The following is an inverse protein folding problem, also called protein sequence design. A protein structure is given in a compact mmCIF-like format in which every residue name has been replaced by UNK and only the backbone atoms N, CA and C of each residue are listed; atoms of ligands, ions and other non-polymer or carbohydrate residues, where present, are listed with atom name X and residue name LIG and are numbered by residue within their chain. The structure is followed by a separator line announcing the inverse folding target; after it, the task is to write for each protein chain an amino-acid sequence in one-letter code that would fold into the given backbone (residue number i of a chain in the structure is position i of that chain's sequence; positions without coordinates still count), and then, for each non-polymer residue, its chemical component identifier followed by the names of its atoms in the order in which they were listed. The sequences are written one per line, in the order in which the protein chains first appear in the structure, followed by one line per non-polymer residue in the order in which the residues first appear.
data_IF_281162102488
#
_entry.id   IF_281162102488
#
_cell.length_a   1.000
_cell.length_b   1.000
_cell.length_c   1.000
_cell.angle_alpha   90.00
_cell.angle_beta   90.00
_cell.angle_gamma   90.00
#
_symmetry.space_group_name_H-M   'P 1'
#
loop_
_entity.id
_entity.type
_entity.pdbx_description
1 polymer ?
#
# COMPACT_ATOMS: atom_id res chain seq x y z
N UNK A 1 16.59 -31.52 21.38
CA UNK A 1 15.42 -31.60 21.32
C UNK A 1 14.69 -29.88 21.70
N UNK A 2 14.99 -28.80 20.70
CA UNK A 2 14.26 -27.49 20.87
C UNK A 2 12.97 -27.28 20.62
N UNK A 3 12.00 -27.28 21.08
CA UNK A 3 10.40 -26.97 20.92
C UNK A 3 10.82 -25.78 20.39
N UNK A 4 10.61 -25.39 18.66
CA UNK A 4 10.30 -23.96 18.31
C UNK A 4 8.83 -23.51 18.75
N UNK A 5 8.54 -22.83 19.89
CA UNK A 5 7.36 -22.09 19.57
C UNK A 5 7.36 -21.39 18.54
N UNK A 6 6.72 -22.31 17.69
CA UNK A 6 6.48 -21.56 16.48
C UNK A 6 5.24 -20.10 17.46
N UNK A 7 5.14 -19.22 17.06
CA UNK A 7 4.77 -17.87 17.16
C UNK A 7 3.45 -18.19 16.59
N UNK A 8 2.69 -18.84 16.79
CA UNK A 8 1.30 -19.07 15.76
C UNK A 8 1.07 -17.56 15.88
N UNK A 9 0.36 -16.58 15.29
CA UNK A 9 -0.28 -15.30 15.60
C UNK A 9 -1.71 -15.34 16.05
N UNK A 10 -1.85 -16.09 17.46
CA UNK A 10 -2.69 -16.26 18.16
C UNK A 10 -3.50 -14.52 17.84
N UNK A 11 -3.68 -14.19 16.72
CA UNK A 11 -4.57 -12.86 16.27
C UNK A 11 -5.84 -13.12 17.29
N UNK A 12 -5.83 -12.86 18.39
CA UNK A 12 -7.04 -12.73 18.68
C UNK A 12 -7.78 -11.29 18.18
N UNK A 13 -8.40 -11.00 17.02
CA UNK A 13 -8.75 -10.24 16.26
C UNK A 13 -10.11 -9.67 17.51
N UNK A 14 -9.40 -8.17 17.90
CA UNK A 14 -10.09 -7.37 18.90
C UNK A 14 -11.45 -6.55 17.76
N UNK A 15 -12.10 -7.86 17.29
CA UNK A 15 -13.41 -6.80 16.50
C UNK A 15 -13.85 -6.45 17.47
N UNK A 16 -14.62 -5.20 17.61
CA UNK A 16 -15.64 -5.28 18.26
C UNK A 16 -16.47 -6.39 18.19
N UNK A 17 -17.17 -6.63 19.12
CA UNK A 17 -18.41 -7.82 19.43
C UNK A 17 -19.26 -7.18 18.46
N UNK A 18 -19.86 -6.24 18.27
CA UNK A 18 -20.75 -5.21 17.63
C UNK A 18 -20.84 -5.22 16.06
N UNK A 19 -21.29 -5.93 15.03
CA UNK A 19 -20.93 -6.19 13.70
C UNK A 19 -21.37 -4.65 12.99
N UNK A 20 -22.02 -4.14 13.69
CA UNK A 20 -21.92 -2.94 13.05
C UNK A 20 -20.95 -1.73 13.21
N UNK A 21 -20.59 -2.22 14.21
CA UNK A 21 -18.92 -1.10 14.23
C UNK A 21 -17.86 -1.87 14.05
N UNK A 22 -17.74 -3.47 13.56
CA UNK A 22 -16.68 -3.57 12.53
C UNK A 22 -16.57 -2.91 11.49
N UNK A 23 -18.04 -3.44 10.65
CA UNK A 23 -18.47 -2.59 9.67
C UNK A 23 -18.07 -1.17 9.20
N UNK A 24 -18.41 -0.31 10.14
CA UNK A 24 -18.27 0.91 10.07
C UNK A 24 -16.69 1.10 10.32
N UNK A 25 -15.87 0.28 11.15
CA UNK A 25 -14.47 0.63 11.36
C UNK A 25 -13.90 0.10 9.79
N UNK A 26 -14.02 -0.51 9.34
CA UNK A 26 -13.33 -1.20 8.13
C UNK A 26 -13.96 -0.24 6.84
N UNK A 27 -15.24 0.36 6.83
CA UNK A 27 -15.37 1.61 5.95
C UNK A 27 -14.44 2.57 6.06
N UNK A 28 -14.47 3.12 7.67
CA UNK A 28 -13.32 4.01 8.01
C UNK A 28 -11.76 4.04 7.58
N UNK A 29 -11.57 3.29 7.31
CA UNK A 29 -10.26 3.11 7.04
C UNK A 29 -10.08 2.43 5.89
N UNK A 30 -10.98 1.93 4.86
CA UNK A 30 -10.84 1.85 3.10
C UNK A 30 -11.17 3.16 2.62
N UNK A 31 -11.97 3.77 3.35
CA UNK A 31 -12.17 5.47 2.51
C UNK A 31 -11.23 6.02 1.93
N UNK A 32 -10.38 6.27 2.90
CA UNK A 32 -9.07 6.72 2.42
C UNK A 32 -8.18 6.53 1.73
N UNK A 33 -8.20 5.04 1.80
CA UNK A 33 -7.51 4.36 0.67
C UNK A 33 -8.22 4.43 -0.88
N UNK A 34 -9.02 4.70 -0.54
CA UNK A 34 -9.77 4.66 -2.33
C UNK A 34 -10.00 5.67 -2.64
N UNK A 35 -10.16 6.78 -2.02
CA UNK A 35 -9.28 8.06 -2.30
C UNK A 35 -8.37 8.72 -2.53
N UNK A 36 -7.32 7.53 -1.78
CA UNK A 36 -5.79 8.28 -2.35
C UNK A 36 -5.54 7.08 -3.75
N UNK A 37 -6.07 6.14 -3.93
CA UNK A 37 -6.16 5.32 -5.19
C UNK A 37 -6.95 6.02 -6.09
N UNK A 38 -7.84 6.70 -6.28
CA UNK A 38 -8.67 7.62 -7.13
C UNK A 38 -7.58 8.88 -7.78
N UNK A 39 -6.87 9.03 -6.59
CA UNK A 39 -6.23 10.22 -6.67
C UNK A 39 -4.88 10.09 -7.77
N UNK A 40 -4.47 8.90 -7.36
CA UNK A 40 -3.27 8.04 -7.97
C UNK A 40 -3.84 7.88 -9.67
N UNK A 41 -4.87 7.30 -9.98
CA UNK A 41 -5.69 7.26 -10.99
C UNK A 41 -5.87 8.56 -12.26
N UNK A 42 -5.85 9.97 -11.02
CA UNK A 42 -5.88 11.27 -11.56
C UNK A 42 -4.65 11.94 -11.97
N UNK A 43 -3.45 11.16 -11.20
CA UNK A 43 -1.97 11.67 -11.47
C UNK A 43 -1.77 10.73 -12.71
N UNK A 44 -2.13 9.31 -13.22
CA UNK A 44 -1.56 8.60 -14.47
C UNK A 44 -2.34 8.91 -14.89
N UNK A 45 -3.55 9.69 -15.18
CA UNK A 45 -3.72 10.82 -16.51
C UNK A 45 -3.27 11.81 -16.78
N UNK A 46 -3.05 12.76 -15.75
CA UNK A 46 -2.50 14.06 -16.18
C UNK A 46 -1.31 14.19 -16.18
N UNK A 47 -0.66 13.38 -15.80
CA UNK A 47 0.96 13.60 -14.78
C UNK A 47 2.07 13.96 -16.58
N UNK A 48 1.68 14.04 -18.31
CA UNK A 48 2.61 14.46 -18.63
C UNK A 48 2.35 16.18 -18.48
N UNK A 49 1.54 16.21 -18.31
CA UNK A 49 1.17 18.07 -17.90
C UNK A 49 1.77 18.54 -16.33
N UNK A 50 1.12 17.88 -15.18
CA UNK A 50 1.79 18.27 -14.08
C UNK A 50 3.02 17.77 -14.02
N UNK A 51 4.19 16.66 -14.67
CA UNK A 51 5.73 16.98 -14.30
C UNK A 51 6.59 18.52 -14.23
N UNK A 52 5.71 18.96 -15.62
CA UNK A 52 6.85 19.86 -15.94
C UNK A 52 5.88 21.16 -15.43
N UNK A 53 4.82 21.25 -15.64
CA UNK A 53 4.17 22.87 -14.74
C UNK A 53 3.92 22.67 -13.36
N UNK A 54 3.61 21.26 -12.74
CA UNK A 54 3.32 21.19 -11.36
C UNK A 54 3.82 20.16 -10.91
N UNK A 55 4.73 20.02 -10.73
CA UNK A 55 5.77 18.60 -9.90
C UNK A 55 5.46 18.37 -8.67
N UNK A 56 4.94 18.90 -7.76
CA UNK A 56 4.74 19.24 -5.84
C UNK A 56 3.16 19.04 -6.04
N UNK A 57 2.24 18.86 -7.01
CA UNK A 57 1.08 18.19 -7.39
C UNK A 57 1.02 17.10 -7.81
N UNK A 58 1.71 16.64 -8.67
CA UNK A 58 1.84 15.81 -9.05
C UNK A 58 2.37 14.68 -7.91
N UNK A 59 3.11 14.89 -7.55
CA UNK A 59 3.81 13.77 -6.14
C UNK A 59 2.61 13.72 -5.05
N UNK A 60 2.37 14.90 -4.80
CA UNK A 60 1.33 15.36 -3.87
C UNK A 60 -0.01 14.25 -3.66
N UNK A 61 -0.44 14.18 -5.20
CA UNK A 61 -1.45 13.08 -5.86
C UNK A 61 -1.34 11.41 -6.08
N UNK A 62 0.09 11.10 -6.20
CA UNK A 62 0.96 9.79 -5.94
C UNK A 62 2.22 9.97 -6.12
N UNK A 63 2.60 9.25 -5.45
CA UNK A 63 4.02 9.37 -4.92
C UNK A 63 4.77 7.87 -5.56
N UNK A 64 4.51 7.44 -6.66
CA UNK A 64 4.99 6.26 -7.11
C UNK A 64 6.33 6.80 -7.65
N UNK A 65 7.37 5.53 -7.62
CA UNK A 65 8.79 6.17 -7.83
C UNK A 65 9.36 7.09 -8.90
N UNK A 66 8.10 6.64 -10.06
CA UNK A 66 8.66 6.86 -11.05
C UNK A 66 8.58 8.61 -11.70
N UNK A 67 7.25 8.81 -10.93
CA UNK A 67 7.19 10.59 -10.34
C UNK A 67 8.30 10.91 -9.28
N UNK A 68 8.58 10.61 -8.59
CA UNK A 68 9.48 11.59 -7.48
C UNK A 68 11.03 11.39 -8.22
N UNK A 69 11.42 9.96 -9.05
CA UNK A 69 12.34 10.49 -10.03
C UNK A 69 12.69 11.44 -11.03
N UNK A 70 11.14 11.67 -11.61
CA UNK A 70 11.24 12.98 -12.57
C UNK A 70 11.15 14.17 -12.09
N UNK A 71 10.46 14.28 -10.83
CA UNK A 71 10.55 15.64 -10.16
C UNK A 71 11.76 15.75 -9.00
N UNK A 72 12.44 15.23 -9.13
CA UNK A 72 13.60 15.10 -7.74
C UNK A 72 14.70 16.50 -7.93
N UNK A 73 14.88 16.38 -9.01
CA UNK A 73 15.64 17.59 -9.51
C UNK A 73 15.27 19.07 -10.04
N UNK A 74 13.59 18.83 -10.30
CA UNK A 74 13.25 20.45 -10.43
C UNK A 74 12.03 20.73 -9.14
N UNK A 75 12.14 20.13 -8.10
CA UNK A 75 11.64 20.57 -6.99
C UNK A 75 12.35 21.29 -5.87
N UNK A 76 12.47 21.75 -4.54
CA UNK A 76 13.13 22.68 -3.68
C UNK A 76 13.01 21.27 -2.59
N UNK A 77 14.06 20.46 -1.86
CA UNK A 77 14.68 19.36 -1.32
C UNK A 77 13.51 19.56 -0.39
N UNK A 78 13.08 20.43 0.51
CA UNK A 78 12.69 20.26 1.61
C UNK A 78 11.34 20.07 1.55
N UNK A 79 10.65 20.62 0.16
CA UNK A 79 9.38 20.52 -0.29
C UNK A 79 9.26 19.25 -0.86
N UNK A 80 10.13 18.13 -1.59
CA UNK A 80 10.53 17.19 -2.13
C UNK A 80 10.07 16.21 -0.90
N UNK A 81 10.50 16.08 0.04
CA UNK A 81 10.93 15.26 1.22
C UNK A 81 9.82 15.34 1.99
N UNK A 82 9.15 17.00 2.84
CA UNK A 82 8.09 16.91 3.21
C UNK A 82 6.80 16.33 2.39
N UNK A 83 6.21 16.89 0.61
CA UNK A 83 5.15 16.38 0.21
C UNK A 83 5.25 14.91 0.05
N UNK A 84 6.33 14.09 -0.59
CA UNK A 84 6.67 12.72 -0.90
C UNK A 84 6.60 11.95 0.77
N UNK A 85 7.35 12.40 1.93
CA UNK A 85 7.24 11.61 3.05
C UNK A 85 5.30 11.47 3.59
N UNK A 86 4.84 12.79 3.19
CA UNK A 86 3.69 12.31 3.64
C UNK A 86 2.69 11.85 2.82
N UNK A 87 2.65 11.92 1.23
CA UNK A 87 2.10 11.10 0.40
C UNK A 87 2.49 9.75 0.42
N UNK A 88 3.42 9.62 1.09
CA UNK A 88 4.11 7.79 1.03
C UNK A 88 3.40 7.45 1.88
N UNK A 89 3.48 7.86 3.31
CA UNK A 89 2.80 7.47 4.55
C UNK A 89 1.94 7.06 5.25
N UNK A 90 0.69 8.39 4.53
CA UNK A 90 -0.86 8.49 4.66
C UNK A 90 -1.34 7.29 4.25
N UNK A 91 -1.12 6.21 3.52
CA UNK A 91 -1.43 5.02 3.17
C UNK A 91 -1.07 4.10 4.68
N UNK A 92 0.02 3.76 4.96
CA UNK A 92 0.34 2.94 5.72
C UNK A 92 0.00 2.66 7.12
N UNK A 93 -0.64 3.61 7.77
CA UNK A 93 -1.46 3.53 9.35
C UNK A 93 -2.44 2.86 9.11
N UNK A 94 -3.21 2.99 7.45
CA UNK A 94 -4.44 2.54 7.69
C UNK A 94 -4.51 0.96 7.07
N UNK A 95 -3.64 0.84 6.13
CA UNK A 95 -3.21 -0.70 6.15
C UNK A 95 -2.64 -1.34 7.84
N UNK A 96 -1.74 -1.09 8.60
CA UNK A 96 -1.42 -1.29 9.38
C UNK A 96 -2.80 -1.66 10.29
N UNK A 97 -3.58 -0.42 10.92
CA UNK A 97 -4.73 -0.76 11.11
C UNK A 97 -5.69 -2.19 10.71
N UNK A 98 -6.17 -1.76 9.49
CA UNK A 98 -6.67 -3.50 9.02
C UNK A 98 -5.90 -4.58 9.53
N UNK A 99 -4.67 -4.54 9.17
CA UNK A 99 -4.10 -5.70 9.77
C UNK A 99 -4.07 -5.65 11.27
N UNK A 100 -3.74 -4.56 11.79
CA UNK A 100 -3.93 -5.26 13.40
C UNK A 100 -5.83 -5.29 13.97
N UNK A 101 -6.85 -5.05 13.86
CA UNK A 101 -8.11 -5.71 13.57
C UNK A 101 -8.22 -6.69 13.42
N UNK A 102 -7.94 -6.75 11.60
CA UNK A 102 -8.75 -7.68 11.12
C UNK A 102 -7.37 -8.73 10.60
N UNK A 103 -6.42 -8.87 10.73
CA UNK A 103 -5.63 -9.39 10.47
C UNK A 103 -5.75 -10.47 10.25
N UNK A 104 -6.18 -12.14 11.22
CA UNK A 104 -6.40 -13.43 10.11
C UNK A 104 -7.81 -13.29 9.01
N UNK A 105 -8.44 -12.39 8.95
CA UNK A 105 -9.37 -12.04 8.00
C UNK A 105 -8.55 -11.46 6.54
N UNK A 106 -8.07 -10.38 6.71
CA UNK A 106 -7.34 -9.95 6.14
C UNK A 106 -6.01 -10.47 5.04
N UNK A 107 -5.69 -11.39 6.01
CA UNK A 107 -4.30 -12.34 5.40
C UNK A 107 -5.28 -13.32 4.34
N UNK A 108 -6.25 -14.21 4.93
CA UNK A 108 -6.88 -15.35 4.34
C UNK A 108 -7.40 -14.47 3.22
N UNK A 109 -8.06 -13.38 2.96
CA UNK A 109 -8.61 -12.42 1.83
C UNK A 109 -7.47 -12.30 1.25
N UNK A 110 -6.41 -11.89 1.17
CA UNK A 110 -5.53 -11.45 0.27
C UNK A 110 -4.95 -13.28 -0.09
N UNK A 111 -4.90 -14.29 0.68
CA UNK A 111 -4.92 -15.64 0.12
C UNK A 111 -5.15 -15.86 -0.88
N UNK A 112 -6.46 -15.55 -0.98
CA UNK A 112 -7.80 -16.30 -1.91
C UNK A 112 -7.35 -15.51 -2.89
N UNK A 113 -7.04 -14.45 -3.24
CA UNK A 113 -7.22 -13.56 -4.12
C UNK A 113 -6.33 -13.40 -5.18
N UNK A 114 -5.20 -13.58 -4.50
CA UNK A 114 -3.68 -13.40 -5.75
C UNK A 114 -2.90 -14.64 -5.17
N UNK A 115 -3.32 -15.99 -5.57
CA UNK A 115 -2.44 -17.73 -4.60
C UNK A 115 -0.57 -17.18 -5.51
N UNK A 116 -0.60 -16.36 -5.92
CA UNK A 116 1.31 -15.65 -5.92
C UNK A 116 1.63 -15.24 -4.95
N UNK A 117 0.63 -14.01 -4.24
CA UNK A 117 0.83 -13.20 -3.88
C UNK A 117 0.75 -13.79 -2.13
N UNK A 118 -0.39 -14.61 -2.28
CA UNK A 118 -0.79 -15.56 -1.41
C UNK A 118 0.79 -16.60 -0.60
N UNK A 119 2.05 -16.72 -1.60
CA UNK A 119 2.88 -17.36 -1.04
C UNK A 119 4.32 -16.65 -0.93
N UNK A 120 4.05 -15.37 -0.96
CA UNK A 120 5.08 -14.27 -0.84
C UNK A 120 4.36 -13.79 0.51
N UNK A 121 3.11 -13.62 0.93
CA UNK A 121 2.54 -13.54 1.89
C UNK A 121 3.09 -14.32 3.50
N UNK A 122 2.71 -15.10 3.25
CA UNK A 122 3.63 -16.40 4.18
C UNK A 122 4.99 -16.36 4.35
N UNK A 123 5.64 -16.57 3.16
CA UNK A 123 7.35 -16.40 3.54
C UNK A 123 7.56 -14.59 3.99
N UNK A 124 6.43 -13.93 3.91
CA UNK A 124 6.69 -12.24 4.96
C UNK A 124 6.29 -12.79 5.92
N UNK A 125 5.29 -13.55 6.37
CA UNK A 125 4.80 -14.11 7.48
C UNK A 125 5.96 -14.65 8.16
N UNK A 126 6.28 -15.76 7.86
CA UNK A 126 7.63 -16.77 8.60
C UNK A 126 8.84 -15.61 9.08
N UNK A 127 9.16 -14.63 7.73
CA UNK A 127 10.27 -13.47 8.12
C UNK A 127 9.98 -12.54 8.56
N UNK A 128 8.46 -12.11 9.08
CA UNK A 128 8.27 -11.36 9.96
C UNK A 128 8.73 -11.51 11.50
N UNK A 129 8.70 -12.67 11.85
CA UNK A 129 8.78 -13.11 13.11
C UNK A 129 10.58 -13.10 13.29
N UNK A 130 11.68 -13.16 12.63
CA UNK A 130 13.06 -12.86 13.02
C UNK A 130 13.31 -11.24 12.21
N UNK A 131 12.82 -10.90 11.09
CA UNK A 131 12.95 -9.74 9.87
C UNK A 131 12.04 -8.93 10.11
N UNK A 132 11.08 -8.64 11.06
CA UNK A 132 10.34 -7.40 10.99
C UNK A 132 10.37 -5.79 10.80
N UNK A 133 11.38 -5.63 12.30
CA UNK A 133 11.85 -4.92 11.61
C UNK A 133 12.61 -3.75 11.01
N UNK A 134 13.94 -5.04 9.79
CA UNK A 134 14.34 -4.47 8.95
C UNK A 134 13.41 -4.41 7.82
N UNK A 135 12.50 -5.32 7.54
CA UNK A 135 11.53 -5.60 6.40
C UNK A 135 10.61 -4.41 6.40
N UNK A 136 9.99 -3.52 7.56
CA UNK A 136 9.66 -2.00 7.22
C UNK A 136 10.40 -0.84 7.07
N UNK A 137 11.16 -0.97 7.10
CA UNK A 137 12.75 0.24 6.49
C UNK A 137 12.76 -0.40 5.35
N UNK A 138 13.17 -1.40 4.93
CA UNK A 138 13.73 -2.14 3.47
C UNK A 138 13.03 -1.33 2.40
N UNK A 139 11.85 -1.96 2.81
CA UNK A 139 10.22 -2.52 1.58
C UNK A 139 9.22 -1.90 2.23
N UNK A 140 8.99 -0.19 2.37
CA UNK A 140 7.93 0.16 3.06
C UNK A 140 6.88 0.24 1.88
N UNK A 141 6.25 -0.90 2.60
CA UNK A 141 4.92 -0.70 1.26
C UNK A 141 3.52 -1.39 1.94
N UNK A 142 2.79 -1.42 1.35
CA UNK A 142 1.70 -1.54 1.98
C UNK A 142 0.82 -3.35 2.60
N UNK A 143 1.45 -3.96 1.85
CA UNK A 143 1.80 -5.15 2.12
C UNK A 143 2.17 -6.08 3.69
N UNK A 144 3.56 -4.56 3.86
CA UNK A 144 4.08 -4.97 4.73
C UNK A 144 3.97 -4.56 5.92
N UNK A 145 3.34 -2.96 5.71
CA UNK A 145 2.18 -2.26 6.90
C UNK A 145 1.11 -3.12 7.45
N UNK A 146 0.67 -4.31 6.66
CA UNK A 146 -0.69 -5.09 6.94
C UNK A 146 -0.01 -6.21 7.84
N UNK A 147 0.99 -6.55 7.36
CA UNK A 147 1.55 -7.40 7.90
C UNK A 147 1.84 -7.84 9.18
N UNK A 148 2.97 -6.07 9.50
CA UNK A 148 3.09 -5.82 10.73
C UNK A 148 2.01 -5.25 11.49
N UNK A 149 1.31 -5.02 11.24
CA UNK A 149 -0.43 -5.04 11.93
C UNK A 149 -1.05 -6.25 12.51
N UNK A 150 -0.85 -6.92 11.56
CA UNK A 150 -1.39 -8.30 11.91
C UNK A 150 -0.59 -9.25 12.69
N UNK A 151 1.08 -8.85 13.07
CA UNK A 151 1.54 -9.50 13.66
C UNK A 151 2.16 -9.06 14.50
N UNK A 152 0.78 -7.91 15.33
CA UNK A 152 0.87 -7.17 16.56
C UNK A 152 1.86 -6.21 16.78
N UNK A 153 3.24 -6.14 15.72
CA UNK A 153 4.01 -4.81 16.17
C UNK A 153 3.70 -3.81 17.07
N UNK A 154 4.28 -3.65 17.64
CA UNK A 154 4.14 -1.81 18.65
C UNK A 154 4.28 -0.85 17.81
N UNK A 155 2.59 -0.26 17.52
CA UNK A 155 2.68 0.84 16.66
C UNK A 155 3.66 1.76 16.71
N UNK A 156 4.35 2.58 17.54
CA UNK A 156 5.35 3.41 17.64
C UNK A 156 6.72 3.04 16.93
N UNK A 157 6.67 1.93 17.51
CA UNK A 157 7.88 0.76 16.11
C UNK A 157 7.72 0.97 15.34
N UNK A 158 6.65 0.54 14.90
CA UNK A 158 6.13 0.43 13.90
C UNK A 158 6.21 1.69 12.59
N UNK A 159 5.64 2.81 13.26
CA UNK A 159 5.78 4.32 12.96
C UNK A 159 7.37 4.82 12.45
N UNK A 160 8.24 4.81 13.87
CA UNK A 160 9.59 5.20 13.63
C UNK A 160 10.08 4.48 12.51
N UNK A 161 10.16 3.01 12.34
CA UNK A 161 10.69 2.32 11.22
C UNK A 161 10.30 2.81 10.04
N UNK A 162 9.04 3.32 9.64
CA UNK A 162 8.37 3.47 8.15
C UNK A 162 8.56 5.15 8.13
N UNK A 163 8.70 5.46 8.98
CA UNK A 163 9.26 7.00 8.84
C UNK A 163 10.57 6.82 8.41
N UNK A 164 11.65 5.99 8.87
CA UNK A 164 12.71 6.00 8.85
C UNK A 164 13.17 5.56 7.09
N UNK A 165 12.50 4.25 6.93
CA UNK A 165 12.26 3.66 5.74
C UNK A 165 11.94 4.37 4.16
N UNK A 166 10.96 5.44 4.76
CA UNK A 166 10.40 6.16 3.61
C UNK A 166 11.25 7.30 3.48
N UNK A 167 12.42 8.17 4.85
CA UNK A 167 13.29 9.32 4.58
C UNK A 167 14.54 8.36 3.80
N UNK A 168 14.83 7.33 3.75
CA UNK A 168 15.99 6.70 3.66
C UNK A 168 15.54 6.38 2.11
N UNK A 169 14.26 5.99 1.61
CA UNK A 169 13.47 5.77 0.38
C UNK A 169 13.68 6.94 -0.50
N UNK A 170 13.28 8.14 -0.01
CA UNK A 170 13.71 9.32 -0.92
C UNK A 170 14.91 10.07 -1.13
N UNK A 171 15.35 9.45 0.29
CA UNK A 171 17.45 10.02 -0.40
C UNK A 171 17.63 9.28 -1.31
N UNK A 172 17.51 7.62 -1.29
CA UNK A 172 18.40 7.17 -2.07
C UNK A 172 17.84 7.58 -3.43
N UNK A 173 16.02 7.96 -3.57
CA UNK A 173 16.01 8.25 -4.89
C UNK A 173 16.46 9.83 -5.41
N UNK A 174 16.69 10.99 -4.40
CA UNK A 174 17.33 12.13 -4.75
C UNK A 174 18.79 11.77 -4.83
N UNK A 175 19.60 10.95 -4.63
CA UNK A 175 20.78 10.49 -5.29
C UNK A 175 20.83 9.58 -6.55
N UNK A 176 19.97 8.31 -7.00
CA UNK A 176 19.59 8.62 -8.28
C UNK A 176 18.88 9.51 -9.44
N UNK A 177 18.15 10.12 -8.64
CA UNK A 177 17.72 11.88 -9.47
C UNK A 177 18.85 12.62 -9.75
N UNK A 178 19.94 12.94 -9.00
CA UNK A 178 21.28 13.45 -9.47
C UNK A 178 21.78 12.91 -10.33
N UNK A 179 22.37 11.56 -10.05
CA UNK A 179 23.45 10.92 -11.07
C UNK A 179 23.22 10.88 -12.54
N UNK A 180 21.27 10.92 -12.65
CA UNK A 180 20.65 10.21 -13.64
C UNK A 180 19.56 11.77 -14.34
N UNK A 181 20.15 13.08 -13.66
CA UNK A 181 19.47 14.15 -13.78
C UNK A 181 19.62 14.64 -15.64
N UNK A 182 20.78 14.64 -16.38
CA UNK A 182 20.88 14.72 -17.96
C UNK A 182 20.10 13.59 -18.53
N UNK A 183 19.67 12.51 -18.30
CA UNK A 183 18.65 11.51 -18.95
C UNK A 183 17.44 11.68 -18.43
N UNK A 184 17.04 12.47 -17.16
CA UNK A 184 15.55 12.81 -17.04
C UNK A 184 15.33 13.97 -17.55
N UNK A 185 16.39 14.91 -17.79
CA UNK A 185 15.90 16.42 -18.38
C UNK A 185 16.08 16.27 -19.85
N UNK A 186 16.76 15.13 -20.33
CA UNK A 186 16.14 14.83 -21.69
C UNK A 186 14.67 13.87 -21.92
N UNK A 187 14.38 13.50 -20.46
CA UNK A 187 12.89 12.73 -20.98
C UNK A 187 12.13 13.73 -20.31
N UNK A 188 12.26 14.79 -19.26
CA UNK A 188 11.73 16.10 -19.23
C UNK A 188 11.05 17.01 -20.63
N UNK A 189 12.42 17.17 -21.58
CA UNK A 189 12.33 17.41 -22.49
C UNK A 189 11.62 16.79 -24.06
N UNK A 190 11.30 15.92 -24.07
CA UNK A 190 10.54 14.92 -24.64
C UNK A 190 8.93 15.43 -24.21
N UNK A 191 8.92 14.89 -23.08
CA UNK A 191 7.68 15.03 -22.99
C UNK A 191 6.90 16.62 -22.42
N UNK A 192 7.80 17.58 -22.67
CA UNK A 192 7.03 18.88 -22.62
C UNK A 192 6.67 19.24 -24.33
N UNK A 193 7.79 18.72 -25.21
CA UNK A 193 7.12 18.79 -26.49
C UNK A 193 6.12 17.77 -26.95
N UNK A 194 6.44 16.96 -26.45
CA UNK A 194 5.16 15.78 -26.51
C UNK A 194 3.75 16.03 -25.74
N UNK A 195 3.69 16.93 -25.20
CA UNK A 195 2.43 16.82 -23.84
C UNK A 195 1.25 16.81 -24.33
N UNK A 196 0.84 17.31 -25.45
CA UNK A 196 -0.17 17.03 -25.73
C UNK A 196 -0.75 15.99 -26.06
N UNK A 197 -0.21 15.14 -26.99
CA UNK A 197 -0.49 13.81 -27.30
C UNK A 197 0.07 12.70 -26.38
N UNK A 198 0.89 13.19 -25.56
CA UNK A 198 0.88 12.05 -24.09
C UNK A 198 -0.08 12.47 -23.23
N UNK A 199 -0.98 13.57 -23.07
CA UNK A 199 -1.79 13.66 -22.00
C UNK A 199 -3.19 12.85 -22.78
N UNK A 200 -3.11 12.91 -23.88
CA UNK A 200 -4.67 12.49 -24.81
C UNK A 200 -4.45 10.82 -24.63
N UNK A 201 -3.23 9.67 -24.65
CA UNK A 201 -2.64 8.77 -24.47
C UNK A 201 -2.74 8.29 -23.30
N UNK A 202 -2.73 8.98 -22.66
CA UNK A 202 -2.65 8.59 -21.27
C UNK A 202 -4.00 8.87 -20.03
N UNK A 203 -4.68 9.64 -20.62
CA UNK A 203 -6.11 10.01 -20.14
C UNK A 203 -6.98 8.71 -21.09
N UNK A 204 -6.20 8.31 -22.15
CA UNK A 204 -7.16 7.37 -22.99
C UNK A 204 -6.98 5.81 -22.42
N UNK A 205 -5.57 5.70 -22.04
CA UNK A 205 -5.25 4.45 -21.27
C UNK A 205 -5.96 4.06 -19.78
N UNK A 206 -6.14 5.47 -19.08
CA UNK A 206 -6.96 5.10 -17.72
C UNK A 206 -8.15 5.08 -17.94
N UNK A 207 -8.94 5.91 -19.02
CA UNK A 207 -9.85 5.72 -19.06
C UNK A 207 -10.28 4.39 -19.79
N UNK A 208 -9.68 3.52 -20.54
CA UNK A 208 -9.78 1.99 -21.49
C UNK A 208 -9.62 1.52 -20.21
N UNK A 209 -8.95 1.73 -19.30
CA UNK A 209 -8.27 0.49 -17.75
C UNK A 209 -10.01 0.62 -16.87
N UNK A 210 -10.22 1.64 -16.87
CA UNK A 210 -11.49 1.68 -15.74
C UNK A 210 -12.89 1.41 -16.48
N UNK A 211 -12.92 1.52 -17.93
CA UNK A 211 -13.88 0.81 -18.74
C UNK A 211 -13.87 -0.73 -18.50
N UNK A 212 -12.94 -1.21 -18.84
CA UNK A 212 -12.45 -2.59 -18.79
C UNK A 212 -12.53 -3.47 -17.62
N UNK A 213 -12.07 -2.46 -16.27
CA UNK A 213 -12.72 -3.14 -14.85
C UNK A 213 -14.37 -2.50 -14.54
N UNK A 214 -14.47 -2.03 -15.23
CA UNK A 214 -16.10 -1.63 -14.72
C UNK A 214 -17.18 -2.75 -15.61
N UNK A 215 -16.27 -3.11 -16.57
CA UNK A 215 -16.85 -4.27 -17.34
C UNK A 215 -16.36 -6.00 -17.12
N UNK A 216 -15.18 -5.79 -16.47
CA UNK A 216 -15.02 -7.09 -15.69
C UNK A 216 -15.66 -7.90 -14.32
N UNK A 217 -16.96 -6.38 -14.00
CA UNK A 217 -17.18 -6.21 -12.65
C UNK A 217 -16.72 -6.37 -11.52
N UNK A 218 -16.65 -4.85 -10.86
CA UNK A 218 -16.64 -4.56 -9.42
C UNK A 218 -15.54 -5.34 -8.75
N UNK A 219 -14.87 -5.79 -9.08
CA UNK A 219 -13.85 -7.05 -8.32
C UNK A 219 -13.06 -6.39 -7.21
N UNK A 220 -12.96 -4.89 -7.25
CA UNK A 220 -12.44 -4.20 -5.63
C UNK A 220 -13.17 -4.03 -4.76
N UNK A 221 -14.87 -3.84 -5.50
CA UNK A 221 -15.66 -3.22 -4.52
C UNK A 221 -16.26 -4.97 -3.70
N UNK A 222 -16.21 -6.19 -4.61
CA UNK A 222 -16.90 -7.56 -4.18
C UNK A 222 -15.67 -8.11 -3.51
N UNK A 223 -14.47 -7.18 -3.42
CA UNK A 223 -13.49 -7.68 -2.91
C UNK A 223 -13.27 -7.96 -0.95
N UNK A 224 -13.74 -5.67 -1.35
CA UNK A 224 -13.98 -5.28 0.23
C UNK A 224 -15.38 -6.25 1.32
N UNK A 225 -16.16 -6.33 -0.05
CA UNK A 225 -17.51 -7.27 0.74
C UNK A 225 -16.85 -8.80 0.90
N UNK A 226 -16.04 -9.59 -0.16
CA UNK A 226 -15.44 -10.82 0.10
C UNK A 226 -14.62 -10.70 1.77
N UNK A 227 -14.06 -9.76 2.15
CA UNK A 227 -13.44 -8.73 3.59
C UNK A 227 -14.54 -9.16 4.46
N UNK A 228 -15.27 -8.21 4.15
CA UNK A 228 -16.50 -8.16 5.21
C UNK A 228 -16.99 -9.39 5.38
N UNK A 229 -17.21 -9.87 4.79
CA UNK A 229 -18.19 -11.13 4.64
C UNK A 229 -17.00 -12.59 5.60
N UNK A 230 -16.08 -12.52 5.27
CA UNK A 230 -14.68 -13.23 5.86
C UNK A 230 -14.56 -12.83 7.24
N UNK A 231 -14.73 -11.28 7.62
CA UNK A 231 -14.90 -11.12 8.94
C UNK A 231 -16.26 -11.60 10.17
N UNK A 232 -17.10 -11.26 9.49
CA UNK A 232 -18.32 -11.86 9.47
C UNK A 232 -18.24 -13.13 9.64
N UNK A 233 -17.77 -14.34 9.16
CA UNK A 233 -17.62 -16.12 8.82
C UNK A 233 -16.47 -16.44 9.88
N UNK A 234 -15.74 -15.27 10.47
CA UNK A 234 -14.95 -15.55 11.27
C UNK A 234 -15.30 -15.26 13.09
N UNK A 235 -16.25 -14.49 12.77
CA UNK A 235 -16.75 -13.57 14.19
C UNK A 235 -18.29 -15.07 14.39
N UNK A 236 -18.76 -15.29 13.33
CA UNK A 236 -19.35 -16.31 13.43
C UNK A 236 -18.91 -17.80 13.45
N UNK A 237 -17.87 -18.27 14.27
CA UNK A 237 -16.93 -19.19 13.97
C UNK A 237 -17.32 -20.28 12.75
N UNK A 238 -17.91 -19.83 11.99
CA UNK A 238 -17.91 -20.91 10.77
C UNK A 238 -16.41 -21.17 10.10
N UNK A 239 -15.19 -20.25 10.21
CA UNK A 239 -14.15 -20.85 10.00
C UNK A 239 -13.25 -21.08 11.20
N UNK A 240 -12.48 -22.51 11.25
CA UNK A 240 -11.64 -22.81 12.47
C UNK A 240 -10.21 -21.64 12.69
N UNK A 241 -10.29 -21.12 14.18
CA UNK A 241 -9.56 -19.83 13.88
C UNK A 241 -8.17 -21.06 13.53
N UNK A 242 -7.07 -20.07 13.19
CA UNK A 242 -5.70 -20.97 13.18
C UNK A 242 -5.02 -21.00 14.26
N UNK A 243 -5.54 -22.32 14.82
CA UNK A 243 -4.96 -23.21 15.90
C UNK A 243 -6.22 -24.04 16.55
N UNK A 244 -7.03 -24.45 15.50
CA UNK A 244 -7.91 -25.69 16.14
C UNK A 244 -8.10 -26.34 15.05
N UNK A 245 -6.89 -26.73 14.88
CA UNK A 245 -6.26 -28.20 14.44
C UNK A 245 -6.15 -29.17 15.56
N UNK A 246 -6.89 -29.80 15.85
CA UNK A 246 -6.65 -30.99 16.53
C UNK A 246 -5.26 -31.95 15.87
N UNK A 247 -4.42 -32.35 16.96
CA UNK A 247 -3.35 -32.89 16.91
C UNK A 247 -4.16 -34.54 16.62
N UNK A 248 -4.43 -34.97 15.46
CA UNK A 248 -4.52 -36.56 15.40
C UNK A 248 -2.65 -36.75 15.03
#
# INVERSE_FOLDING_TARGET
MVRERIYVLSAESVIPTDPHRGRRLLTFLIAPIVAMVVAGYVADALWPSLVNENPLLLISLSAKNRYLVLVVNHVEPWAYFLIGSIRLLLPDPFFFAIGWFFGAAALHWMERRTPTTGRYMRAVEGWFGKWGAPLVVLFPNNYVCLVAGAARMNPIKFAALNIVGTIARLTMILFVGDVFSGPIDSILGFIANWRIPLLIISISLVAIFWISELRRGRKEIDAFRELEDAADEIELGHIPRVGDTDPD
#
